data_IF_323752694089
#
_entry.id   IF_323752694089
#
_cell.length_a   1.000
_cell.length_b   1.000
_cell.length_c   1.000
_cell.angle_alpha   90.00
_cell.angle_beta   90.00
_cell.angle_gamma   90.00
#
_symmetry.space_group_name_H-M   'P 1'
#
loop_
_entity.id
_entity.type
_entity.pdbx_description
1 polymer ?
#
# COMPACT_ATOMS: atom_id res chain seq x y z
N UNK A 1 12.75 -11.13 -32.22
CA UNK A 1 11.87 -10.45 -31.06
C UNK A 1 11.28 -11.33 -30.38
N UNK A 2 10.64 -12.38 -30.25
CA UNK A 2 10.18 -12.96 -29.03
C UNK A 2 10.92 -13.61 -28.11
N UNK A 3 11.65 -14.25 -28.31
CA UNK A 3 11.85 -15.35 -27.50
C UNK A 3 13.14 -14.52 -26.38
N UNK A 4 13.33 -13.15 -26.13
CA UNK A 4 14.22 -12.61 -25.35
C UNK A 4 13.10 -11.41 -24.14
N UNK A 5 11.71 -11.10 -24.79
CA UNK A 5 10.96 -10.83 -24.16
C UNK A 5 10.25 -11.91 -23.30
N UNK A 6 9.85 -13.23 -23.81
CA UNK A 6 9.07 -14.45 -22.65
C UNK A 6 10.59 -14.72 -21.43
N UNK A 7 11.45 -14.69 -21.77
CA UNK A 7 12.91 -14.95 -20.46
C UNK A 7 12.73 -13.60 -19.78
N UNK A 8 12.78 -12.53 -20.32
CA UNK A 8 12.54 -11.69 -19.05
C UNK A 8 11.16 -11.57 -18.59
N UNK A 9 9.91 -12.21 -19.34
CA UNK A 9 8.76 -12.46 -18.48
C UNK A 9 8.69 -13.81 -17.57
N UNK A 10 9.63 -14.19 -17.79
CA UNK A 10 9.86 -15.77 -16.98
C UNK A 10 10.79 -15.41 -15.60
N UNK A 11 11.86 -14.50 -15.75
CA UNK A 11 12.72 -13.95 -15.21
C UNK A 11 11.70 -13.14 -13.86
N UNK A 12 10.55 -12.54 -14.69
CA UNK A 12 10.13 -11.19 -13.28
C UNK A 12 9.31 -12.40 -12.44
N UNK A 13 8.86 -13.39 -13.34
CA UNK A 13 7.85 -14.54 -12.50
C UNK A 13 8.54 -15.16 -11.53
N UNK A 14 9.56 -15.45 -11.85
CA UNK A 14 10.52 -16.13 -10.89
C UNK A 14 10.69 -15.29 -9.34
N UNK A 15 12.01 -13.74 -9.95
CA UNK A 15 11.85 -12.92 -9.10
C UNK A 15 10.96 -12.79 -8.04
N UNK A 16 9.80 -12.23 -8.41
CA UNK A 16 8.71 -11.48 -7.60
C UNK A 16 8.08 -12.95 -6.69
N UNK A 17 8.37 -14.14 -7.51
CA UNK A 17 7.30 -15.25 -6.48
C UNK A 17 8.63 -15.41 -5.19
N UNK A 18 10.31 -15.49 -5.19
CA UNK A 18 10.93 -15.89 -4.39
C UNK A 18 10.34 -14.35 -3.53
N UNK A 19 10.87 -13.69 -4.00
CA UNK A 19 11.01 -12.33 -3.14
C UNK A 19 9.11 -11.78 -2.41
N UNK A 20 8.03 -12.55 -3.00
CA UNK A 20 7.01 -12.50 -2.37
C UNK A 20 7.11 -13.73 -1.07
N UNK A 21 7.57 -15.24 -1.46
CA UNK A 21 7.95 -15.85 -0.43
C UNK A 21 9.15 -15.29 0.86
N UNK A 22 9.59 -14.73 0.32
CA UNK A 22 10.69 -14.33 1.37
C UNK A 22 10.04 -13.36 2.08
N UNK A 23 9.22 -12.34 2.03
CA UNK A 23 8.29 -11.26 2.26
C UNK A 23 7.53 -11.72 3.52
N UNK A 24 7.47 -12.74 3.09
CA UNK A 24 6.47 -13.50 4.01
C UNK A 24 7.00 -14.84 4.78
N UNK A 25 8.11 -14.95 5.03
CA UNK A 25 8.81 -15.97 5.64
C UNK A 25 9.56 -15.50 6.79
N UNK A 26 9.10 -15.10 8.04
CA UNK A 26 9.34 -15.03 9.37
C UNK A 26 10.54 -16.09 9.74
N UNK A 27 12.07 -16.32 9.34
CA UNK A 27 12.96 -17.23 10.08
C UNK A 27 13.06 -16.67 11.51
N UNK A 28 13.44 -16.56 13.03
CA UNK A 28 13.84 -16.61 13.93
C UNK A 28 14.91 -15.42 13.75
N UNK A 29 14.24 -14.50 14.38
CA UNK A 29 15.04 -13.36 14.50
C UNK A 29 16.21 -12.84 14.06
N UNK A 30 16.02 -13.36 12.65
CA UNK A 30 16.96 -12.57 11.48
C UNK A 30 16.26 -11.76 10.44
N UNK A 31 17.36 -10.83 10.07
CA UNK A 31 17.27 -9.51 8.89
C UNK A 31 16.96 -10.49 7.54
N UNK A 32 16.37 -11.64 7.16
CA UNK A 32 16.08 -12.17 6.16
C UNK A 32 14.81 -11.52 5.10
N UNK A 33 13.87 -10.53 5.50
CA UNK A 33 13.18 -9.58 4.78
C UNK A 33 13.76 -8.92 3.76
N UNK A 34 15.39 -8.26 4.19
CA UNK A 34 15.75 -7.42 3.64
C UNK A 34 16.24 -7.79 1.90
N UNK A 35 16.07 -9.54 2.12
CA UNK A 35 16.70 -9.92 0.57
C UNK A 35 15.86 -9.75 -0.12
N UNK A 36 14.69 -9.58 0.02
CA UNK A 36 13.51 -9.41 -0.96
C UNK A 36 13.59 -7.79 -1.24
N UNK A 37 14.21 -7.11 -0.88
CA UNK A 37 14.49 -5.54 -1.52
C UNK A 37 15.43 -5.80 -2.32
N UNK A 38 16.46 -6.10 -2.29
CA UNK A 38 17.61 -6.13 -3.33
C UNK A 38 17.21 -6.97 -5.01
N UNK A 39 16.55 -7.94 -4.37
CA UNK A 39 15.93 -8.35 -5.73
C UNK A 39 15.12 -7.61 -6.36
N UNK A 40 13.98 -6.67 -5.24
CA UNK A 40 12.97 -6.19 -6.29
C UNK A 40 14.34 -4.46 -6.98
N UNK A 41 15.42 -4.43 -6.33
CA UNK A 41 15.81 -3.34 -6.90
C UNK A 41 16.73 -3.32 -8.20
N UNK A 42 17.10 -4.86 -7.89
CA UNK A 42 17.71 -5.29 -9.67
C UNK A 42 16.61 -5.04 -11.00
N UNK A 43 15.36 -4.68 -10.44
CA UNK A 43 14.34 -4.14 -11.64
C UNK A 43 14.48 -2.42 -11.72
N UNK A 44 14.78 -1.84 -10.85
CA UNK A 44 14.63 -0.71 -10.81
C UNK A 44 15.96 -0.22 -11.66
N UNK A 45 17.29 -0.66 -11.08
CA UNK A 45 18.49 -0.81 -11.53
C UNK A 45 18.17 -1.22 -13.50
N UNK A 46 17.63 -2.16 -13.82
CA UNK A 46 17.16 -2.55 -15.18
C UNK A 46 16.52 -1.69 -15.62
N UNK A 47 15.45 -1.08 -15.56
CA UNK A 47 14.43 -0.12 -15.58
C UNK A 47 15.24 0.92 -16.04
N UNK A 48 16.31 2.04 -15.03
CA UNK A 48 17.33 2.53 -15.78
C UNK A 48 17.96 2.84 -16.56
N UNK A 49 18.86 1.13 -16.16
CA UNK A 49 19.43 1.31 -18.13
C UNK A 49 19.11 1.14 -18.99
N UNK A 50 17.93 0.80 -19.38
CA UNK A 50 16.85 0.88 -19.91
C UNK A 50 16.48 1.97 -20.62
N UNK A 51 16.14 2.83 -19.28
CA UNK A 51 16.12 4.28 -19.74
C UNK A 51 17.62 4.98 -20.41
N UNK A 52 18.40 4.91 -20.13
CA UNK A 52 19.66 5.74 -20.21
C UNK A 52 19.82 4.71 -21.68
N UNK A 53 19.66 3.45 -22.03
CA UNK A 53 20.14 2.77 -23.65
C UNK A 53 18.77 3.72 -24.35
N UNK A 54 17.99 3.93 -24.15
CA UNK A 54 16.95 4.97 -25.02
C UNK A 54 16.97 6.03 -25.10
N UNK A 55 18.43 6.70 -24.35
CA UNK A 55 18.25 7.92 -24.33
C UNK A 55 17.34 8.69 -23.69
N UNK A 56 16.58 8.22 -22.29
CA UNK A 56 15.96 9.07 -21.49
C UNK A 56 14.75 9.32 -22.23
N UNK A 57 14.27 9.00 -24.12
CA UNK A 57 13.35 8.93 -24.50
C UNK A 57 12.03 7.71 -23.92
N UNK A 58 11.01 7.50 -23.54
CA UNK A 58 9.84 6.79 -23.98
C UNK A 58 8.94 7.46 -24.85
N UNK A 59 9.36 6.42 -25.80
CA UNK A 59 8.63 6.68 -26.97
C UNK A 59 6.89 6.42 -27.59
N UNK A 60 6.07 5.97 -25.99
CA UNK A 60 4.81 5.83 -25.91
C UNK A 60 4.21 6.98 -25.06
N UNK A 61 3.50 8.25 -25.65
CA UNK A 61 3.37 9.13 -25.01
C UNK A 61 2.28 8.71 -23.58
N UNK A 62 1.58 7.97 -23.83
CA UNK A 62 0.32 7.37 -22.79
C UNK A 62 0.99 6.83 -21.50
N UNK A 63 1.95 5.86 -22.23
CA UNK A 63 2.99 5.17 -20.75
C UNK A 63 4.06 6.50 -20.13
N UNK A 64 4.26 7.57 -20.71
CA UNK A 64 5.29 8.28 -20.02
C UNK A 64 4.30 9.26 -19.16
N UNK A 65 2.90 9.49 -19.55
CA UNK A 65 2.39 10.00 -18.89
C UNK A 65 1.47 9.49 -17.59
N UNK A 66 1.78 8.04 -17.67
CA UNK A 66 1.33 7.28 -16.61
C UNK A 66 1.94 7.08 -15.23
N UNK A 67 3.53 6.66 -16.42
CA UNK A 67 4.86 6.77 -14.97
C UNK A 67 4.82 8.43 -14.37
N UNK A 68 4.49 9.23 -14.56
CA UNK A 68 5.31 10.35 -13.99
C UNK A 68 4.24 10.09 -12.78
N UNK A 69 2.76 9.83 -13.46
CA UNK A 69 1.74 9.92 -12.51
C UNK A 69 1.58 8.84 -11.14
N UNK A 70 2.55 7.76 -11.85
CA UNK A 70 3.00 6.93 -10.64
C UNK A 70 3.96 7.46 -9.52
N UNK A 71 5.20 7.90 -10.26
CA UNK A 71 6.21 8.72 -9.41
C UNK A 71 5.64 9.45 -8.94
N UNK A 72 4.39 10.71 -8.80
CA UNK A 72 3.60 11.32 -8.08
C UNK A 72 3.25 11.07 -6.99
N UNK A 73 2.23 10.12 -7.50
CA UNK A 73 1.21 9.30 -6.03
C UNK A 73 2.00 8.60 -5.22
N UNK A 74 3.01 7.59 -5.72
CA UNK A 74 3.67 6.93 -4.75
C UNK A 74 5.25 7.59 -3.65
N UNK A 75 5.84 8.09 -4.77
CA UNK A 75 7.25 8.71 -4.55
C UNK A 75 6.88 9.86 -3.63
N UNK A 76 6.53 11.19 -3.91
CA UNK A 76 6.38 12.49 -3.91
C UNK A 76 6.22 12.98 -2.36
N UNK A 77 4.64 12.20 -1.99
CA UNK A 77 4.21 11.89 -0.21
C UNK A 77 5.28 11.64 0.73
N UNK A 78 5.81 10.44 0.16
CA UNK A 78 7.19 9.99 1.23
C UNK A 78 8.42 10.99 1.12
N UNK A 79 8.91 11.19 0.32
CA UNK A 79 10.09 12.26 0.25
C UNK A 79 9.64 13.51 0.61
N UNK A 80 8.01 13.95 0.98
CA UNK A 80 7.92 15.33 1.33
C UNK A 80 7.90 15.02 3.10
N UNK A 81 7.77 13.63 3.56
CA UNK A 81 7.42 13.10 5.32
C UNK A 81 9.36 12.66 5.27
N UNK A 82 9.77 12.41 4.46
CA UNK A 82 11.57 12.31 4.68
C UNK A 82 11.90 13.46 4.71
N UNK A 83 11.89 14.60 3.57
CA UNK A 83 12.74 15.97 3.71
C UNK A 83 11.83 16.71 5.22
N UNK A 84 11.03 16.49 5.57
CA UNK A 84 10.46 17.48 6.85
C UNK A 84 10.75 16.73 7.81
N UNK A 85 11.16 15.39 8.17
CA UNK A 85 12.04 14.86 9.01
C UNK A 85 13.36 15.28 9.22
N UNK A 86 14.11 15.09 8.10
CA UNK A 86 15.77 16.34 8.10
C UNK A 86 15.65 17.74 8.62
N UNK A 87 14.66 17.82 8.42
CA UNK A 87 14.39 19.58 8.85
C UNK A 87 14.09 19.50 10.03
N UNK A 88 13.10 18.83 10.68
CA UNK A 88 12.91 18.62 12.54
C UNK A 88 14.14 18.57 12.74
N UNK A 89 14.79 17.30 12.46
CA UNK A 89 16.47 17.27 12.89
C UNK A 89 17.44 18.41 12.99
N UNK A 90 17.50 19.13 11.86
CA UNK A 90 18.64 20.08 12.05
C UNK A 90 18.21 21.28 12.54
N UNK A 91 16.87 21.61 12.54
CA UNK A 91 16.43 22.06 13.90
C UNK A 91 16.88 21.84 15.17
N UNK A 92 16.80 20.86 15.88
CA UNK A 92 17.02 20.03 16.99
C UNK A 92 15.82 19.74 17.69
N UNK A 93 14.41 19.72 17.16
CA UNK A 93 13.38 19.20 17.26
C UNK A 93 13.18 17.79 17.19
N UNK A 94 13.78 16.92 16.56
CA UNK A 94 13.55 15.71 16.98
C UNK A 94 15.43 15.01 16.99
N UNK A 95 15.38 14.03 17.02
CA UNK A 95 16.52 12.75 17.32
C UNK A 95 17.02 12.16 16.38
N UNK A 96 18.15 12.24 15.70
CA UNK A 96 18.79 11.77 14.36
C UNK A 96 19.05 10.26 14.48
N UNK A 97 18.29 9.56 15.66
CA UNK A 97 18.02 7.68 15.66
C UNK A 97 16.43 7.97 15.16
N UNK A 98 15.83 8.52 15.40
CA UNK A 98 14.43 8.19 14.07
C UNK A 98 14.71 8.60 12.51
N UNK A 99 15.93 8.73 12.49
CA UNK A 99 15.96 8.97 11.21
C UNK A 99 17.12 7.28 10.57
N UNK A 100 15.84 6.42 10.18
CA UNK A 100 16.47 5.19 10.02
C UNK A 100 15.75 4.90 8.84
N UNK A 101 16.75 3.98 8.33
CA UNK A 101 16.39 3.18 6.65
C UNK A 101 15.42 2.51 6.46
N UNK A 102 13.69 3.07 6.64
CA UNK A 102 12.76 2.73 6.08
C UNK A 102 12.87 3.02 4.48
N UNK A 103 13.98 3.23 3.72
CA UNK A 103 14.36 3.41 2.50
C UNK A 103 13.34 2.48 1.94
N UNK A 104 12.84 0.97 2.13
CA UNK A 104 12.42 0.05 2.08
C UNK A 104 10.71 0.14 1.27
N UNK A 105 10.25 1.47 1.59
CA UNK A 105 8.73 1.95 1.61
C UNK A 105 9.14 2.70 -0.39
N UNK A 106 9.96 2.88 -0.50
CA UNK A 106 10.71 3.56 -1.87
C UNK A 106 10.61 2.30 -2.63
N UNK A 107 11.46 1.82 -2.48
CA UNK A 107 11.68 0.08 -3.33
C UNK A 107 10.82 -0.46 -3.70
N UNK A 108 9.56 -0.42 -2.98
CA UNK A 108 7.82 -1.16 -3.12
C UNK A 108 7.46 -0.58 -4.57
N UNK A 109 7.36 0.78 -4.17
CA UNK A 109 6.24 1.84 -5.26
C UNK A 109 7.27 1.51 -6.43
N UNK A 110 8.32 2.15 -6.40
CA UNK A 110 9.26 2.30 -7.78
C UNK A 110 9.77 1.19 -8.27
N UNK A 111 9.49 -0.18 -7.82
CA UNK A 111 9.54 -1.15 -8.24
C UNK A 111 8.07 -1.94 -9.15
N UNK A 112 7.13 -1.16 -8.86
CA UNK A 112 6.04 -1.16 -9.52
C UNK A 112 5.90 -0.36 -10.46
N UNK A 113 6.76 0.84 -10.74
CA UNK A 113 6.95 1.66 -11.44
C UNK A 113 7.78 1.17 -12.55
N UNK A 114 8.96 0.71 -12.16
CA UNK A 114 9.88 -0.51 -12.78
C UNK A 114 9.68 -1.12 -13.95
N UNK A 115 8.94 -2.29 -13.45
CA UNK A 115 8.31 -3.41 -14.13
C UNK A 115 7.11 -3.33 -14.73
N UNK A 116 6.48 -2.29 -14.88
CA UNK A 116 5.47 -1.41 -15.58
C UNK A 116 6.10 -0.57 -16.65
N UNK A 117 6.88 0.08 -16.76
CA UNK A 117 8.23 0.99 -17.40
C UNK A 117 8.55 -0.22 -18.04
N UNK A 118 9.14 -1.78 -17.99
CA UNK A 118 9.78 -2.53 -18.94
C UNK A 118 8.57 -3.30 -19.37
N UNK A 119 7.40 -3.87 -18.69
CA UNK A 119 6.16 -4.64 -19.79
C UNK A 119 4.82 -3.96 -19.34
N UNK A 120 4.70 -3.04 -19.04
CA UNK A 120 3.55 -2.28 -19.79
C UNK A 120 2.38 -3.23 -19.16
N UNK A 121 1.26 -3.34 -19.64
CA UNK A 121 0.32 -4.46 -19.41
C UNK A 121 0.69 -5.68 -18.86
N UNK A 122 1.32 -6.44 -19.43
CA UNK A 122 1.85 -7.68 -18.96
C UNK A 122 2.35 -7.72 -17.72
N UNK A 123 2.92 -6.93 -17.16
CA UNK A 123 3.45 -6.59 -15.95
C UNK A 123 2.23 -7.05 -14.93
N UNK A 124 1.21 -6.52 -14.34
CA UNK A 124 0.68 -6.96 -13.51
C UNK A 124 -0.41 -8.71 -13.78
N UNK A 125 -0.05 -8.98 -15.00
CA UNK A 125 -0.70 -10.42 -15.05
C UNK A 125 0.91 -11.52 -15.12
N UNK A 126 1.83 -10.86 -15.22
CA UNK A 126 2.66 -12.16 -14.64
C UNK A 126 3.16 -11.87 -12.71
N UNK A 127 2.52 -11.08 -12.64
CA UNK A 127 2.47 -10.16 -10.67
C UNK A 127 1.79 -11.10 -10.27
N UNK A 128 0.18 -11.13 -10.82
CA UNK A 128 -0.53 -12.04 -10.41
C UNK A 128 0.15 -13.59 -10.16
N UNK A 129 0.51 -14.09 -11.41
CA UNK A 129 0.63 -15.28 -11.30
C UNK A 129 1.66 -15.45 -10.52
N UNK A 130 2.86 -14.51 -10.02
CA UNK A 130 3.81 -14.99 -9.32
C UNK A 130 3.32 -14.58 -7.51
N UNK A 131 2.28 -14.35 -7.13
CA UNK A 131 1.63 -14.28 -5.89
C UNK A 131 1.08 -15.10 -5.94
N UNK A 132 0.17 -15.83 -7.03
CA UNK A 132 -0.43 -17.15 -6.34
C UNK A 132 0.76 -18.37 -6.16
N UNK A 133 1.71 -18.51 -6.96
CA UNK A 133 2.64 -19.08 -7.21
C UNK A 133 3.77 -19.31 -5.68
N UNK A 134 3.99 -18.03 -5.01
CA UNK A 134 3.99 -17.69 -3.86
C UNK A 134 3.26 -18.14 -2.87
N UNK A 135 1.99 -17.97 -3.04
CA UNK A 135 1.20 -18.21 -1.51
C UNK A 135 0.84 -19.93 -1.63
N UNK A 136 0.66 -20.88 -3.14
CA UNK A 136 0.88 -22.30 -2.64
C UNK A 136 2.41 -22.53 -2.48
N UNK A 137 3.70 -22.16 -2.17
CA UNK A 137 4.98 -22.80 -1.60
C UNK A 137 4.85 -22.26 -0.51
N UNK A 138 4.59 -21.03 0.23
CA UNK A 138 3.77 -20.64 1.67
C UNK A 138 2.84 -21.93 1.93
N UNK A 139 1.98 -21.99 1.66
CA UNK A 139 0.74 -23.13 1.97
C UNK A 139 1.31 -24.34 2.28
N UNK A 140 2.42 -24.85 1.05
CA UNK A 140 3.19 -26.39 1.35
C UNK A 140 3.50 -26.05 2.65
N UNK A 141 4.97 -24.82 2.70
CA UNK A 141 5.41 -24.93 4.17
C UNK A 141 4.84 -25.01 5.31
N UNK A 142 3.52 -24.17 5.51
CA UNK A 142 2.94 -24.15 6.72
C UNK A 142 2.39 -26.03 6.73
N UNK A 143 1.61 -26.67 5.12
CA UNK A 143 1.37 -27.74 5.74
C UNK A 143 2.51 -28.51 6.59
N UNK A 144 3.53 -28.59 6.14
CA UNK A 144 4.46 -29.37 6.39
C UNK A 144 5.04 -28.74 7.99
N UNK A 145 5.19 -27.40 8.62
CA UNK A 145 6.17 -27.17 9.26
C UNK A 145 4.48 -26.77 10.89
N UNK A 146 3.50 -26.69 10.44
CA UNK A 146 2.22 -26.62 11.37
C UNK A 146 2.01 -25.16 11.70
N UNK A 147 2.85 -24.19 10.86
CA UNK A 147 2.86 -22.96 11.23
C UNK A 147 1.35 -22.31 10.32
N UNK A 148 1.07 -21.09 11.32
CA UNK A 148 0.07 -20.25 10.81
C UNK A 148 -0.14 -20.05 9.44
N UNK A 149 -1.40 -19.90 8.66
CA UNK A 149 -1.34 -19.43 7.91
C UNK A 149 -1.82 -17.97 7.84
N UNK A 150 -1.94 -17.19 8.87
CA UNK A 150 -1.60 -15.51 8.51
C UNK A 150 -0.67 -14.71 7.72
N UNK A 151 -0.71 -15.09 6.60
CA UNK A 151 -0.13 -14.00 5.62
C UNK A 151 -0.91 -12.94 5.78
N UNK A 152 -0.16 -11.86 6.31
CA UNK A 152 -0.54 -10.12 6.43
C UNK A 152 -0.29 -9.81 5.08
N UNK A 153 1.14 -9.55 4.78
CA UNK A 153 1.15 -8.73 3.28
C UNK A 153 0.46 -9.03 2.38
N UNK A 154 0.14 -10.19 2.11
CA UNK A 154 0.00 -11.30 0.89
C UNK A 154 -1.22 -11.07 1.02
N UNK A 155 -2.13 -11.10 1.88
CA UNK A 155 -3.84 -10.95 2.12
C UNK A 155 -3.96 -9.61 1.59
N UNK A 156 -3.13 -8.64 2.05
CA UNK A 156 -3.99 -7.21 2.05
C UNK A 156 -3.95 -6.86 0.21
N UNK A 157 -2.17 -7.61 -0.48
CA UNK A 157 -2.11 -6.94 -1.38
C UNK A 157 -3.30 -8.03 -2.36
N UNK A 158 -3.98 -9.10 -2.13
CA UNK A 158 -4.99 -9.03 -3.33
C UNK A 158 -6.42 -8.22 -3.33
N UNK A 159 -6.33 -7.38 -2.70
CA UNK A 159 -7.71 -6.86 -2.45
C UNK A 159 -7.51 -5.87 -3.53
N UNK A 160 -6.11 -5.46 -3.97
CA UNK A 160 -6.27 -4.75 -5.00
C UNK A 160 -6.22 -5.49 -6.43
N UNK A 161 -5.92 -6.54 -6.47
CA UNK A 161 -6.42 -7.58 -7.83
C UNK A 161 -7.77 -7.46 -7.79
N UNK A 162 -8.56 -7.43 -6.75
CA UNK A 162 -9.77 -8.63 -6.65
C UNK A 162 -10.42 -7.10 -7.26
N UNK A 163 -10.60 -5.48 -6.70
CA UNK A 163 -10.84 -4.41 -7.39
C UNK A 163 -10.90 -4.26 -8.45
N UNK A 164 -9.60 -4.35 -9.25
CA UNK A 164 -9.04 -4.17 -10.34
C UNK A 164 -9.95 -5.20 -11.30
N UNK A 165 -9.77 -6.14 -10.85
CA UNK A 165 -10.82 -7.46 -11.54
C UNK A 165 -12.25 -7.05 -11.99
N UNK A 166 -12.92 -6.46 -10.79
CA UNK A 166 -14.11 -6.16 -10.96
C UNK A 166 -14.78 -5.33 -11.98
N UNK A 167 -13.82 -4.08 -11.57
CA UNK A 167 -13.56 -3.08 -12.76
C UNK A 167 -13.60 -3.44 -14.40
N UNK A 168 -12.92 -4.52 -14.77
CA UNK A 168 -12.11 -4.37 -16.14
C UNK A 168 -12.87 -5.34 -16.74
N UNK A 169 -13.71 -6.64 -15.65
CA UNK A 169 -14.04 -7.61 -16.28
C UNK A 169 -15.83 -7.32 -16.82
N UNK A 170 -15.67 -7.89 -18.43
CA UNK A 170 -17.79 -7.77 -18.53
C UNK A 170 -18.20 -8.50 -18.61
N UNK A 171 -17.14 -9.51 -18.79
CA UNK A 171 -17.83 -11.37 -18.96
C UNK A 171 -16.83 -12.43 -18.06
N UNK A 172 -17.41 -13.69 -18.01
CA UNK A 172 -16.97 -14.04 -17.05
C UNK A 172 -16.75 -15.47 -17.70
N UNK A 173 -15.47 -15.56 -17.94
CA UNK A 173 -14.68 -16.92 -18.44
C UNK A 173 -14.37 -18.15 -17.40
N UNK A 174 -14.42 -19.70 -17.58
CA UNK A 174 -14.40 -20.59 -17.04
C UNK A 174 -12.93 -20.56 -16.40
N UNK A 175 -12.08 -20.98 -17.44
CA UNK A 175 -10.10 -20.42 -16.90
C UNK A 175 -9.96 -19.14 -15.84
N UNK A 176 -10.90 -17.61 -16.10
CA UNK A 176 -10.98 -17.09 -15.11
C UNK A 176 -11.41 -17.02 -13.61
N UNK A 177 -12.07 -17.92 -13.76
CA UNK A 177 -12.83 -18.08 -12.53
C UNK A 177 -11.93 -18.70 -11.46
N UNK A 178 -10.93 -19.90 -12.23
CA UNK A 178 -9.91 -20.73 -11.67
C UNK A 178 -9.48 -19.58 -10.98
N UNK A 179 -8.92 -18.60 -11.52
CA UNK A 179 -8.29 -17.53 -10.65
C UNK A 179 -8.70 -16.82 -9.92
N UNK A 180 -9.96 -16.72 -9.75
CA UNK A 180 -10.90 -16.26 -9.10
C UNK A 180 -10.97 -16.32 -7.58
N UNK A 181 -11.10 -17.72 -7.66
CA UNK A 181 -11.46 -19.13 -6.47
C UNK A 181 -9.74 -18.90 -5.70
N UNK A 182 -9.00 -18.85 -6.54
CA UNK A 182 -7.58 -18.94 -5.51
C UNK A 182 -7.66 -17.97 -5.16
N UNK A 183 -8.31 -16.62 -5.44
CA UNK A 183 -7.84 -15.21 -4.61
C UNK A 183 -8.83 -15.06 -3.81
N UNK A 184 -9.91 -15.95 -3.73
CA UNK A 184 -11.22 -15.77 -2.63
C UNK A 184 -10.36 -16.30 -1.55
N UNK A 185 -10.01 -17.79 -1.89
CA UNK A 185 -9.61 -18.88 -0.83
C UNK A 185 -8.48 -18.01 -0.20
N UNK A 186 -7.32 -17.37 -1.14
CA UNK A 186 -6.26 -16.53 -0.16
C UNK A 186 -6.99 -15.42 0.89
N UNK A 187 -7.77 -14.95 0.36
CA UNK A 187 -8.64 -13.67 1.31
C UNK A 187 -8.86 -14.16 2.32
N UNK A 188 -9.48 -15.59 2.36
CA UNK A 188 -10.31 -16.13 3.56
C UNK A 188 -9.57 -17.11 4.50
N UNK A 189 -8.38 -17.85 4.05
CA UNK A 189 -7.38 -18.21 4.63
C UNK A 189 -6.73 -17.42 5.62
N UNK A 190 -6.22 -16.04 5.30
CA UNK A 190 -5.70 -15.52 5.57
C UNK A 190 -6.89 -14.95 7.08
N UNK A 191 -7.52 -14.73 7.24
CA UNK A 191 -8.28 -14.81 8.56
C UNK A 191 -8.47 -12.62 9.06
N UNK A 192 -8.05 -12.10 7.78
CA UNK A 192 -7.78 -10.41 8.32
C UNK A 192 -9.49 -10.17 7.96
N UNK A 193 -10.37 -9.79 8.99
CA UNK A 193 -11.17 -9.46 9.21
C UNK A 193 -11.58 -7.95 8.56
N UNK A 194 -10.43 -7.22 8.92
CA UNK A 194 -10.23 -5.92 8.42
C UNK A 194 -9.92 -5.72 7.04
N UNK A 195 -9.56 -6.66 6.18
CA UNK A 195 -8.80 -6.73 5.25
C UNK A 195 -10.47 -7.50 4.08
N UNK A 196 -10.82 -7.91 4.26
CA UNK A 196 -12.37 -8.26 3.86
C UNK A 196 -13.30 -7.03 3.98
N UNK A 197 -13.32 -6.36 5.40
CA UNK A 197 -13.99 -5.37 5.21
C UNK A 197 -13.74 -3.99 4.78
N UNK A 198 -12.44 -4.02 4.47
CA UNK A 198 -11.93 -2.48 3.59
C UNK A 198 -12.56 -3.38 1.94
N UNK A 199 -12.46 -4.27 1.51
CA UNK A 199 -12.90 -4.84 0.53
C UNK A 199 -14.15 -4.68 -0.24
N UNK A 200 -14.90 -5.24 1.15
CA UNK A 200 -16.79 -4.75 0.65
C UNK A 200 -16.39 -3.43 0.46
N UNK A 201 -16.66 -2.68 1.40
CA UNK A 201 -16.65 -1.14 1.51
C UNK A 201 -15.96 -0.56 0.44
N UNK A 202 -14.74 -0.78 -0.60
CA UNK A 202 -14.61 0.19 -1.35
C UNK A 202 -15.11 -0.46 -3.10
N UNK A 203 -15.19 -1.96 -2.84
CA UNK A 203 -16.15 -2.20 -3.86
C UNK A 203 -17.53 -1.92 -4.38
N UNK A 204 -18.38 -1.84 -2.70
CA UNK A 204 -19.61 -1.03 -2.89
C UNK A 204 -19.57 0.65 -3.33
N UNK A 205 -18.74 1.28 -3.20
CA UNK A 205 -18.34 2.54 -3.38
C UNK A 205 -18.15 2.54 -4.74
N UNK A 206 -17.30 1.79 -5.23
CA UNK A 206 -16.57 1.62 -6.89
C UNK A 206 -17.88 1.23 -7.73
N UNK A 207 -19.20 0.30 -7.09
CA UNK A 207 -20.05 0.46 -8.51
C UNK A 207 -21.25 0.90 -8.17
N UNK A 208 -21.30 1.87 -6.59
CA UNK A 208 -22.01 3.11 -6.28
C UNK A 208 -21.53 3.92 -7.37
N UNK A 209 -20.43 4.39 -6.94
CA UNK A 209 -19.78 5.58 -7.58
C UNK A 209 -19.62 5.92 -9.29
N UNK A 210 -19.31 4.44 -10.19
CA UNK A 210 -19.30 4.35 -11.33
C UNK A 210 -20.24 4.47 -12.18
N UNK A 211 -21.47 4.31 -11.39
CA UNK A 211 -22.96 4.73 -11.89
C UNK A 211 -23.16 6.34 -12.13
N UNK A 212 -22.57 7.34 -11.67
CA UNK A 212 -23.10 8.71 -11.36
C UNK A 212 -21.94 9.77 -12.58
N UNK A 213 -22.63 10.44 -13.02
CA UNK A 213 -21.70 11.69 -13.56
C UNK A 213 -21.04 12.33 -13.25
N UNK A 214 -20.34 13.26 -13.87
CA UNK A 214 -19.34 13.53 -13.02
C UNK A 214 -19.05 14.93 -12.28
N UNK A 215 -20.26 15.36 -12.18
CA UNK A 215 -20.50 16.67 -11.01
C UNK A 215 -20.63 15.88 -9.58
N UNK A 216 -21.89 14.91 -9.79
CA UNK A 216 -22.07 13.63 -8.34
C UNK A 216 -21.27 13.09 -8.14
N UNK A 217 -20.42 12.59 -9.15
CA UNK A 217 -19.00 11.66 -8.85
C UNK A 217 -18.38 12.46 -7.70
N UNK A 218 -17.98 14.02 -8.14
CA UNK A 218 -17.07 14.58 -7.71
C UNK A 218 -17.46 15.05 -6.37
N UNK A 219 -18.93 15.28 -6.43
CA UNK A 219 -19.79 15.70 -4.85
C UNK A 219 -19.81 14.65 -3.50
N UNK A 220 -19.79 13.44 -4.33
CA UNK A 220 -19.57 11.83 -3.93
C UNK A 220 -17.77 11.64 -2.76
N UNK A 221 -17.34 11.95 -3.42
CA UNK A 221 -15.79 12.05 -3.63
C UNK A 221 -15.22 12.91 -2.44
N UNK A 222 -16.14 13.85 -2.62
CA UNK A 222 -15.33 15.10 -1.47
C UNK A 222 -16.27 14.74 -0.28
N UNK A 223 -17.24 14.27 -0.23
CA UNK A 223 -18.01 13.55 1.10
C UNK A 223 -17.76 12.03 1.67
N UNK A 224 -17.14 11.29 1.07
CA UNK A 224 -16.32 10.26 0.88
C UNK A 224 -15.13 10.80 1.80
N UNK A 225 -14.13 11.44 0.91
CA UNK A 225 -12.99 12.19 1.33
C UNK A 225 -12.89 12.80 2.87
N UNK A 226 -14.21 13.81 3.22
CA UNK A 226 -13.88 14.44 4.43
C UNK A 226 -14.72 13.47 5.63
N UNK A 227 -15.74 12.66 5.19
CA UNK A 227 -15.81 11.65 6.11
C UNK A 227 -14.78 10.92 6.52
N UNK A 228 -14.00 10.33 5.89
CA UNK A 228 -13.16 9.29 6.08
C UNK A 228 -11.66 10.34 7.19
N UNK A 229 -10.84 11.54 6.67
CA UNK A 229 -10.54 12.04 7.21
C UNK A 229 -10.99 12.62 8.68
N UNK A 230 -12.27 12.92 8.88
CA UNK A 230 -12.80 13.02 9.93
C UNK A 230 -12.63 11.94 11.39
N UNK A 231 -13.42 10.96 10.82
CA UNK A 231 -12.95 9.70 11.13
C UNK A 231 -11.36 9.21 11.59
N UNK A 232 -10.82 9.19 10.68
CA UNK A 232 -8.84 9.57 11.47
C UNK A 232 -8.53 10.78 12.35
N UNK A 233 -9.41 11.62 12.24
CA UNK A 233 -8.64 12.89 13.23
C UNK A 233 -9.49 12.00 14.88
N UNK A 234 -10.90 12.04 14.37
CA UNK A 234 -11.29 11.50 16.03
C UNK A 234 -10.56 10.15 16.57
N UNK A 235 -10.53 9.04 15.96
CA UNK A 235 -9.81 8.00 16.13
C UNK A 235 -8.07 8.08 16.91
N UNK A 236 -7.38 9.61 16.10
CA UNK A 236 -6.56 9.67 16.60
C UNK A 236 -6.67 10.29 18.26
N UNK A 237 -7.56 11.34 18.33
CA UNK A 237 -8.12 12.15 19.38
C UNK A 237 -8.16 11.05 20.76
N UNK A 238 -9.32 9.82 19.79
CA UNK A 238 -9.24 8.92 21.24
C UNK A 238 -7.95 8.08 21.52
N UNK A 239 -7.30 7.62 20.42
CA UNK A 239 -5.73 7.16 20.49
C UNK A 239 -4.93 7.11 21.54
N UNK A 240 -5.03 8.85 21.28
CA UNK A 240 -3.69 9.72 22.13
C UNK A 240 -4.57 9.93 23.16
N UNK A 241 -5.54 9.93 24.02
CA UNK A 241 -6.17 10.24 25.27
C UNK A 241 -5.50 9.94 26.32
N UNK A 242 -5.49 10.29 27.34
CA UNK A 242 -4.98 9.74 28.84
C UNK A 242 -5.63 8.88 29.43
N UNK A 243 -7.24 8.62 29.09
CA UNK A 243 -7.62 8.00 29.61
C UNK A 243 -8.01 6.50 28.10
N UNK A 244 -7.62 6.22 27.43
CA UNK A 244 -7.45 6.04 26.56
C UNK A 244 -7.81 3.91 27.30
N UNK A 245 -6.83 3.65 27.93
CA UNK A 245 -6.68 2.34 28.33
C UNK A 245 -8.51 1.95 29.38
N UNK A 246 -8.48 3.09 29.98
CA UNK A 246 -9.92 3.15 30.52
C UNK A 246 -11.25 2.85 29.33
N UNK A 247 -11.06 4.20 28.91
CA UNK A 247 -12.10 4.17 27.37
C UNK A 247 -12.54 2.33 27.10
N UNK A 248 -11.56 2.04 26.78
CA UNK A 248 -11.58 0.73 25.98
C UNK A 248 -11.57 -0.21 27.02
N UNK A 249 -11.34 -0.53 27.99
CA UNK A 249 -11.86 -1.32 29.19
C UNK A 249 -13.63 -1.33 29.46
N UNK A 250 -14.02 -0.29 29.77
CA UNK A 250 -15.52 0.62 29.65
C UNK A 250 -16.14 -0.42 28.56
N UNK A 251 -15.40 -0.33 27.10
CA UNK A 251 -16.04 -0.60 25.92
C UNK A 251 -16.38 -2.64 26.04
N UNK A 252 -15.58 -3.22 26.94
CA UNK A 252 -15.41 -4.41 26.83
C UNK A 252 -14.74 -4.85 25.62
N UNK A 253 -13.81 -4.12 24.99
CA UNK A 253 -13.08 -4.64 23.31
C UNK A 253 -11.63 -4.71 23.64
N UNK A 254 -11.56 -6.01 23.22
CA UNK A 254 -10.41 -6.67 22.86
C UNK A 254 -9.29 -5.78 21.60
N UNK A 255 -8.63 -5.24 21.94
CA UNK A 255 -7.47 -4.65 20.70
C UNK A 255 -6.93 -5.47 20.26
N UNK A 256 -6.11 -6.69 20.91
CA UNK A 256 -5.28 -7.68 20.44
C UNK A 256 -3.86 -6.54 20.94
N UNK A 257 -3.86 -6.00 21.88
CA UNK A 257 -2.22 -5.61 22.09
C UNK A 257 -2.27 -3.87 21.72
N UNK A 258 -2.85 -3.98 21.19
CA UNK A 258 -3.02 -2.43 20.26
C UNK A 258 -3.18 -1.54 21.67
N UNK A 259 -4.16 -1.52 22.66
CA UNK A 259 -4.33 -1.26 23.35
C UNK A 259 -2.92 -0.32 24.41
N UNK A 260 -2.03 -1.27 24.82
CA UNK A 260 -0.99 -1.22 25.50
C UNK A 260 -0.01 -0.45 24.04
N UNK A 261 0.28 -0.51 22.96
CA UNK A 261 0.72 0.44 22.04
C UNK A 261 -0.01 2.02 21.68
N UNK A 262 -0.60 1.95 21.81
CA UNK A 262 -1.21 3.47 21.36
C UNK A 262 -1.32 4.30 22.71
N UNK A 263 -1.30 3.75 24.18
CA UNK A 263 -1.19 4.22 25.49
C UNK A 263 0.49 4.69 25.50
N UNK A 264 1.50 3.73 25.69
CA UNK A 264 3.20 3.85 24.98
C UNK A 264 3.26 5.32 24.67
N UNK A 265 2.38 5.31 22.99
CA UNK A 265 2.61 6.56 22.24
C UNK A 265 1.76 8.05 23.14
N UNK A 266 1.00 8.15 23.65
CA UNK A 266 0.64 8.90 24.29
C UNK A 266 1.31 9.91 25.18
N UNK A 267 2.77 9.42 26.06
CA UNK A 267 3.49 9.45 26.11
C UNK A 267 4.50 10.31 25.53
N UNK A 268 4.38 10.55 24.41
CA UNK A 268 5.19 11.04 23.35
C UNK A 268 4.84 11.86 22.50
N UNK A 269 3.19 11.54 21.78
CA UNK A 269 2.52 12.21 21.20
C UNK A 269 1.09 13.04 21.87
N UNK A 270 0.73 14.20 21.21
CA UNK A 270 -0.17 14.39 21.59
C UNK A 270 -1.05 15.00 20.73
N UNK A 271 -3.06 15.08 20.76
CA UNK A 271 -3.81 15.57 19.67
C UNK A 271 -3.85 16.51 19.91
N UNK A 272 -3.32 17.49 19.06
CA UNK A 272 -2.80 19.36 18.64
C UNK A 272 -2.46 19.76 17.58
N UNK A 273 -2.86 21.01 16.91
CA UNK A 273 -2.29 21.16 15.66
C UNK A 273 -0.59 22.06 16.04
N UNK A 274 -0.49 22.40 17.17
CA UNK A 274 0.86 22.17 17.81
C UNK A 274 1.35 21.04 17.66
N UNK A 275 1.35 20.43 17.51
CA UNK A 275 1.84 18.89 17.79
C UNK A 275 3.01 18.89 15.89
N UNK A 276 4.10 19.37 16.07
CA UNK A 276 4.71 19.05 15.02
C UNK A 276 5.06 17.82 13.82
N UNK A 277 5.36 16.71 15.20
CA UNK A 277 5.70 15.46 14.86
C UNK A 277 6.74 15.09 15.56
N UNK A 278 6.87 13.64 15.84
CA UNK A 278 8.34 13.03 16.27
C UNK A 278 9.30 13.06 15.24
N UNK A 279 9.01 12.74 13.85
CA UNK A 279 9.34 12.67 12.18
C UNK A 279 9.90 10.94 12.10
N UNK A 280 9.88 10.70 10.87
CA UNK A 280 9.84 9.81 9.90
C UNK A 280 10.32 8.56 10.62
N UNK A 281 9.41 7.08 10.95
CA UNK A 281 10.45 6.45 11.70
C UNK A 281 10.21 6.21 13.54
N UNK A 282 9.82 7.49 13.88
CA UNK A 282 9.92 7.33 14.80
C UNK A 282 9.03 6.34 16.34
N UNK A 283 7.89 6.06 15.36
CA UNK A 283 7.42 4.68 15.95
C UNK A 283 7.63 4.02 16.12
N UNK A 284 8.45 3.08 15.02
CA UNK A 284 8.79 1.86 15.14
C UNK A 284 10.45 2.08 16.05
N UNK A 285 10.93 3.15 15.98
CA UNK A 285 12.64 3.24 16.93
C UNK A 285 11.82 2.93 18.68
N UNK A 286 11.14 3.80 19.00
CA UNK A 286 10.38 3.84 19.85
C UNK A 286 9.91 2.39 20.41
N UNK A 287 9.42 1.60 19.77
CA UNK A 287 8.52 0.79 19.74
C UNK A 287 10.19 -0.65 19.87
N UNK A 288 11.00 -0.73 18.84
CA UNK A 288 11.57 -1.44 18.59
C UNK A 288 13.21 -1.41 19.61
N UNK A 289 13.31 -0.17 19.96
CA UNK A 289 14.59 0.00 20.98
C UNK A 289 13.90 0.41 22.27
N UNK A 290 13.34 0.93 22.35
CA UNK A 290 12.81 1.08 23.75
C UNK A 290 11.57 0.46 24.22
N UNK A 291 10.55 -0.21 23.69
CA UNK A 291 10.12 -0.83 24.30
C UNK A 291 10.02 -2.51 23.36
N UNK A 292 11.08 -2.91 23.77
CA UNK A 292 11.85 -4.17 22.97
C UNK A 292 10.80 -5.36 23.58
N UNK A 293 10.33 -5.32 25.12
CA UNK A 293 9.72 -6.64 25.59
C UNK A 293 8.52 -6.49 24.84
N UNK A 294 7.53 -5.62 23.92
CA UNK A 294 6.31 -5.93 23.58
C UNK A 294 6.99 -6.90 22.27
N UNK A 295 8.00 -7.03 21.64
CA UNK A 295 8.03 -8.29 20.20
C UNK A 295 7.71 -7.44 19.24
N UNK A 296 7.51 -6.71 19.25
CA UNK A 296 6.99 -6.28 17.85
C UNK A 296 7.78 -5.28 17.46
N UNK A 297 7.34 -4.83 16.30
CA UNK A 297 8.45 -3.88 15.24
C UNK A 297 7.64 -2.45 14.92
N UNK A 298 6.12 -2.63 15.27
CA UNK A 298 5.72 -1.35 15.17
C UNK A 298 4.51 -1.13 15.42
N UNK A 299 3.47 -0.17 15.57
CA UNK A 299 1.96 0.00 16.42
C UNK A 299 1.02 -0.86 16.10
N UNK A 300 0.88 -0.91 14.71
CA UNK A 300 -0.46 -1.82 13.72
C UNK A 300 -1.32 -0.37 13.76
N UNK A 301 -0.79 0.45 13.28
CA UNK A 301 -1.51 1.44 12.39
C UNK A 301 -1.09 2.86 11.80
N UNK A 302 -1.33 2.67 10.27
CA UNK A 302 -0.47 3.53 9.61
C UNK A 302 -1.30 5.14 10.24
N UNK A 303 -2.48 5.09 10.41
CA UNK A 303 -3.12 6.70 10.51
C UNK A 303 -2.28 6.88 11.69
N UNK A 304 -2.41 6.13 13.07
CA UNK A 304 -1.74 7.01 14.34
C UNK A 304 -0.88 7.11 14.05
N UNK A 305 0.45 5.93 13.40
CA UNK A 305 1.80 5.84 13.03
C UNK A 305 2.13 7.34 12.07
N UNK A 306 1.51 7.73 11.41
CA UNK A 306 1.55 8.56 10.41
C UNK A 306 1.21 10.09 10.82
N UNK A 307 0.11 9.91 11.82
CA UNK A 307 0.10 11.70 12.80
C UNK A 307 1.36 11.40 13.55
N UNK A 308 1.48 10.91 14.56
CA UNK A 308 2.49 10.68 15.27
C UNK A 308 4.22 10.99 14.76
N UNK A 309 4.40 10.94 13.31
CA UNK A 309 5.98 11.13 12.97
C UNK A 309 5.67 11.98 12.26
N UNK A 310 4.12 12.91 11.85
CA UNK A 310 3.89 14.01 10.61
C UNK A 310 3.80 14.86 11.83
N UNK A 311 3.23 15.02 12.64
CA UNK A 311 2.13 16.22 12.97
C UNK A 311 0.76 16.29 12.63
N UNK A 312 0.11 17.38 13.25
CA UNK A 312 -0.87 17.73 12.32
C UNK A 312 -1.30 17.98 11.20
N UNK A 313 -0.56 19.04 11.12
CA UNK A 313 -0.50 19.68 9.99
C UNK A 313 -0.12 19.14 8.71
N UNK A 314 0.57 18.47 8.98
CA UNK A 314 1.39 17.88 7.47
C UNK A 314 0.43 16.35 7.47
N UNK A 315 0.11 15.82 8.35
CA UNK A 315 -0.84 14.71 8.54
C UNK A 315 -2.67 14.97 7.53
N UNK A 316 -2.83 16.64 8.22
CA UNK A 316 -3.88 16.90 7.45
C UNK A 316 -3.21 17.19 5.97
N UNK A 317 -1.97 17.51 5.34
CA UNK A 317 -1.62 17.74 4.19
C UNK A 317 -1.66 16.29 3.32
N UNK A 318 -1.58 14.82 4.16
CA UNK A 318 -1.12 13.85 3.40
C UNK A 318 -2.60 13.31 3.23
N UNK A 319 -3.55 13.17 4.27
CA UNK A 319 -4.78 13.06 3.80
C UNK A 319 -5.42 13.78 2.78
N UNK A 320 -5.35 15.44 2.66
CA UNK A 320 -5.52 16.15 1.38
C UNK A 320 -4.55 16.17 0.49
N UNK A 321 -3.16 15.03 0.08
CA UNK A 321 -2.90 14.45 -1.19
C UNK A 321 -3.81 13.44 -1.71
N UNK A 322 -3.76 12.19 -0.79
CA UNK A 322 -4.46 11.13 -1.23
C UNK A 322 -5.85 11.23 -1.36
N UNK A 323 -6.98 12.16 -0.86
CA UNK A 323 -8.34 11.66 -0.94
C UNK A 323 -8.73 13.49 -1.75
N UNK A 324 -7.69 13.93 -1.91
CA UNK A 324 -8.32 15.20 -2.77
C UNK A 324 -7.66 15.26 -3.93
N UNK A 325 -6.48 15.98 -3.74
CA UNK A 325 -5.63 16.58 -4.71
C UNK A 325 -4.93 15.87 -6.17
N UNK A 326 -4.71 14.40 -5.64
CA UNK A 326 -4.85 13.30 -6.53
C UNK A 326 -5.77 13.17 -7.37
N UNK A 327 -7.07 12.29 -6.22
CA UNK A 327 -8.12 11.99 -7.24
C UNK A 327 -8.62 13.03 -8.29
N UNK A 328 -8.77 14.47 -7.76
CA UNK A 328 -9.19 15.44 -8.79
C UNK A 328 -8.17 15.62 -10.07
N UNK A 329 -6.65 15.51 -10.02
CA UNK A 329 -5.99 15.76 -11.16
C UNK A 329 -6.42 14.66 -12.06
N UNK A 330 -6.32 13.08 -11.30
CA UNK A 330 -7.36 12.19 -12.40
C UNK A 330 -8.46 12.07 -13.32
N UNK A 331 -9.51 12.81 -12.42
CA UNK A 331 -10.74 12.87 -12.44
C UNK A 331 -10.34 14.22 -13.80
N UNK A 332 -9.52 15.33 -13.59
CA UNK A 332 -9.81 16.18 -15.00
C UNK A 332 -8.65 15.68 -16.27
N UNK A 333 -7.78 14.53 -15.94
CA UNK A 333 -6.55 14.18 -17.05
C UNK A 333 -7.42 12.82 -17.80
N UNK A 334 -7.88 11.81 -16.90
CA UNK A 334 -8.32 10.58 -17.06
C UNK A 334 -9.64 10.11 -17.01
N UNK A 335 -10.60 11.56 -16.66
CA UNK A 335 -12.21 10.93 -16.45
C UNK A 335 -12.61 9.94 -14.56
N UNK A 336 -13.72 10.17 -15.00
CA UNK A 336 -14.30 9.49 -13.95
C UNK A 336 -14.20 8.30 -13.91
N UNK A 337 -13.80 7.33 -14.63
CA UNK A 337 -13.95 5.62 -14.61
C UNK A 337 -12.53 5.47 -13.71
N UNK A 338 -11.45 6.46 -14.35
CA UNK A 338 -9.93 6.52 -13.77
C UNK A 338 -10.18 7.00 -12.42
N UNK A 339 -11.26 7.82 -11.86
CA UNK A 339 -10.73 8.34 -10.35
C UNK A 339 -11.41 7.31 -9.61
N UNK A 340 -13.02 6.90 -10.10
CA UNK A 340 -13.23 5.93 -9.46
C UNK A 340 -12.55 4.97 -8.74
N UNK A 341 -12.11 4.31 -9.34
CA UNK A 341 -11.26 3.12 -9.29
C UNK A 341 -9.77 3.65 -8.33
N UNK A 342 -9.06 4.90 -8.79
CA UNK A 342 -7.89 5.47 -7.45
C UNK A 342 -8.84 5.94 -6.67
N UNK A 343 -10.02 6.50 -6.18
CA UNK A 343 -10.62 6.38 -4.94
C UNK A 343 -10.77 5.26 -4.24
N UNK A 344 -11.62 4.24 -5.00
CA UNK A 344 -11.35 2.75 -4.75
C UNK A 344 -10.62 2.16 -3.80
N UNK A 345 -9.21 2.05 -4.70
CA UNK A 345 -7.93 1.33 -4.24
C UNK A 345 -7.87 2.21 -2.64
N UNK A 346 -7.78 3.51 -2.74
CA UNK A 346 -7.28 4.40 -1.52
C UNK A 346 -7.87 4.08 -0.38
N UNK A 347 -9.47 4.10 -0.97
CA UNK A 347 -10.58 3.86 0.59
C UNK A 347 -10.40 2.29 1.02
N UNK A 348 -10.14 1.28 0.21
CA UNK A 348 -9.48 0.50 0.48
C UNK A 348 -7.78 0.17 1.35
N UNK A 349 -6.77 0.94 1.00
CA UNK A 349 -5.44 1.67 1.93
C UNK A 349 -5.86 1.91 2.75
N UNK A 350 -7.03 2.95 3.20
CA UNK A 350 -7.09 3.51 4.15
C UNK A 350 -7.47 2.94 5.24
N UNK A 351 -8.46 2.09 4.58
CA UNK A 351 -9.46 1.24 5.90
C UNK A 351 -8.70 0.28 6.64
N UNK A 352 -7.90 -0.35 5.82
CA UNK A 352 -6.28 -1.14 6.42
C UNK A 352 -5.44 -0.68 6.88
N UNK A 353 -5.18 0.48 6.69
CA UNK A 353 -4.08 1.64 7.68
C UNK A 353 -4.78 2.01 9.14
N UNK A 354 -6.19 1.88 9.40
CA UNK A 354 -6.40 2.05 10.75
C UNK A 354 -5.75 0.96 12.28
N UNK A 355 -5.54 0.25 11.55
CA UNK A 355 -5.48 -1.26 12.17
C UNK A 355 -4.39 -2.20 11.81
N UNK A 356 -3.41 -2.04 10.80
CA UNK A 356 -2.29 -2.83 10.60
C UNK A 356 -0.92 -1.80 9.67
N UNK A 357 -0.22 -2.36 10.02
CA UNK A 357 1.07 -1.30 9.09
C UNK A 357 1.18 -1.62 7.52
N UNK A 358 0.21 -1.51 6.89
CA UNK A 358 0.25 -1.75 5.75
C UNK A 358 1.12 -1.12 4.61
N UNK A 359 1.57 0.07 4.88
CA UNK A 359 2.12 1.10 4.10
C UNK A 359 3.85 0.67 4.58
N UNK A 360 4.33 -0.27 5.10
CA UNK A 360 5.20 -0.69 5.22
C UNK A 360 5.32 -1.95 4.68
N UNK A 361 3.93 -2.87 4.13
CA UNK A 361 4.07 -3.82 3.70
C UNK A 361 4.30 -4.20 1.87
N UNK A 362 5.13 -4.70 1.59
CA UNK A 362 5.98 -4.85 0.22
C UNK A 362 4.80 -5.25 -1.02
N UNK A 363 4.08 -5.76 -0.79
CA UNK A 363 3.09 -6.44 -1.81
C UNK A 363 1.61 -5.64 -1.72
N UNK A 364 1.62 -5.22 -0.65
CA UNK A 364 0.28 -4.19 -0.67
C UNK A 364 1.07 -2.62 -1.01
N UNK A 365 2.20 -2.25 -0.96
CA UNK A 365 2.40 -0.99 -2.28
C UNK A 365 2.56 -0.82 -3.47
N UNK A 366 3.36 -2.56 -3.70
CA UNK A 366 3.70 -3.17 -5.10
C UNK A 366 2.65 -2.94 -5.86
N UNK A 367 1.22 -3.76 -5.63
CA UNK A 367 0.15 -3.80 -5.72
C UNK A 367 -0.85 -2.57 -5.81
N UNK A 368 -0.33 -2.37 -4.76
CA UNK A 368 -1.09 -0.88 -4.91
C UNK A 368 -0.82 0.13 -6.31
N UNK A 369 0.28 -0.16 -6.19
CA UNK A 369 0.53 0.92 -7.72
C UNK A 369 0.64 0.43 -8.89
N UNK A 370 1.13 -0.63 -9.04
CA UNK A 370 0.35 -1.49 -10.42
C UNK A 370 -0.37 -1.88 -10.67
N UNK A 371 -1.52 -1.91 -10.06
CA UNK A 371 -3.18 -2.38 -10.52
C UNK A 371 -3.24 -0.86 -10.78
N UNK A 372 -2.96 0.21 -10.05
CA UNK A 372 -3.38 1.73 -10.66
C UNK A 372 -2.86 2.42 -11.90
N UNK A 373 -1.36 2.29 -12.19
CA UNK A 373 -0.98 2.39 -13.35
C UNK A 373 -1.21 1.95 -14.65
N UNK A 374 -1.43 0.14 -14.07
CA UNK A 374 -1.90 -0.40 -15.08
C UNK A 374 -3.84 -0.43 -15.47
N UNK A 375 -4.08 -0.10 -14.76
CA UNK A 375 -5.85 0.88 -15.02
C UNK A 375 -5.67 2.09 -15.98
N UNK A 376 -4.54 2.87 -15.25
CA UNK A 376 -4.71 4.28 -16.52
C UNK A 376 -4.22 3.99 -17.79
N UNK A 377 -3.47 2.97 -18.04
CA UNK A 377 -2.75 2.64 -19.53
C UNK A 377 -3.78 2.09 -20.09
N UNK A 378 -4.80 1.07 -19.54
CA UNK A 378 -6.09 0.52 -19.94
C UNK A 378 -7.10 1.41 -20.46
N UNK A 379 -7.50 2.83 -19.80
CA UNK A 379 -8.07 3.53 -20.16
C UNK A 379 -7.71 4.46 -21.52
N UNK A 380 -6.27 5.10 -21.14
CA UNK A 380 -5.67 5.74 -22.47
C UNK A 380 -5.59 5.28 -23.67
N UNK A 381 -4.60 3.74 -23.23
CA UNK A 381 -4.72 2.90 -24.96
C UNK A 381 -5.68 2.16 -25.74
N UNK A 382 -7.00 2.20 -25.05
CA UNK A 382 -8.14 0.89 -25.25
C UNK A 382 -7.65 -0.38 -25.08
N UNK A 383 -6.68 -0.46 -24.46
CA UNK A 383 -6.08 -2.05 -24.60
C UNK A 383 -7.14 -2.77 -23.93
N UNK A 384 -7.32 -3.93 -24.41
CA UNK A 384 -8.46 -5.06 -23.46
C UNK A 384 -6.65 -5.79 -22.41
N UNK A 385 -6.89 -6.23 -21.59
CA UNK A 385 -5.99 -7.17 -21.14
C UNK A 385 -7.03 -8.40 -20.32
N UNK A 386 -6.76 -9.47 -21.23
CA UNK A 386 -8.00 -10.48 -20.75
C UNK A 386 -6.56 -11.03 -19.25
N UNK A 387 -6.98 -10.92 -18.51
CA UNK A 387 -6.10 -12.08 -17.17
C UNK A 387 -6.62 -13.05 -17.13
#
# INVERSE_FOLDING_TARGET
MNKNVKILETALFISLTITFVIANTYINGGNISNNGYYILSLWIILAFVVIIINSFKIKNLNKSECLAIGFRYSFIPKMVIYIYTVILILLGLTDKEYFSSNLQTFINGLTAIAVFYIFGNKALKVSIYAVIAAYLILLLKCLFSGNSLEFNDLAFSVGYIVIYMINVRKKWRLKVLFVDLIILIMILLAGKRIGIFALIIAILWLKISSKFDKKMYKNIMIISATLISTIALIFIAFALSPQWMEQIDSLGINLSGRDYYYSVMSDHAHFGIDFIGLGRNACQYIISHEYQYFHIGNIHSDILRMYIECGMVLFIIWLGYYFYIEPFIILKSYGTKAACFLFSITIYTFIVYFTDNTELYLMNNYFYILTFLTFLYMEKSNSKIDI
#
